data_IF_039039506486
#
_entry.id   IF_039039506486
#
_cell.length_a   1.000
_cell.length_b   1.000
_cell.length_c   1.000
_cell.angle_alpha   90.00
_cell.angle_beta   90.00
_cell.angle_gamma   90.00
#
_symmetry.space_group_name_H-M   'P 1'
#
loop_
_entity.id
_entity.type
_entity.pdbx_description
1 polymer ?
#
# COMPACT_ATOMS: atom_id res chain seq x y z
N UNK A 1 8.53 -16.92 -12.61
CA UNK A 1 7.34 -15.85 -12.14
C UNK A 1 7.28 -15.47 -10.79
N UNK A 2 7.08 -14.01 -10.56
CA UNK A 2 7.72 -13.18 -9.21
C UNK A 2 6.75 -13.68 -8.13
N UNK A 3 6.53 -13.81 -6.90
CA UNK A 3 5.95 -14.63 -5.92
C UNK A 3 5.18 -13.30 -4.89
N UNK A 4 4.35 -12.82 -4.54
CA UNK A 4 3.69 -11.94 -3.88
C UNK A 4 4.77 -11.97 -2.38
N UNK A 5 4.95 -13.18 -1.77
CA UNK A 5 6.13 -13.27 -0.80
C UNK A 5 7.47 -12.83 -1.15
N UNK A 6 7.65 -12.79 -1.82
CA UNK A 6 9.21 -12.33 -2.53
C UNK A 6 9.09 -10.66 -2.31
N UNK A 7 8.04 -10.28 -2.37
CA UNK A 7 7.78 -8.44 -2.95
C UNK A 7 8.09 -8.30 -1.48
N UNK A 8 7.24 -8.95 -0.13
CA UNK A 8 7.04 -8.32 1.05
C UNK A 8 8.71 -8.94 1.50
N UNK A 9 9.56 -9.66 1.52
CA UNK A 9 10.66 -10.18 1.91
C UNK A 9 11.39 -9.10 1.32
N UNK A 10 11.91 -8.69 0.23
CA UNK A 10 12.23 -7.47 0.00
C UNK A 10 12.35 -6.10 0.26
N UNK A 11 10.66 -6.18 0.16
CA UNK A 11 10.31 -4.90 1.20
C UNK A 11 10.57 -4.52 2.62
N UNK A 12 10.50 -5.82 3.33
CA UNK A 12 10.87 -5.72 4.45
C UNK A 12 12.54 -5.31 4.83
N UNK A 13 13.44 -5.97 3.86
CA UNK A 13 14.55 -5.70 3.92
C UNK A 13 14.72 -4.19 3.88
N UNK A 14 14.64 -3.78 2.69
CA UNK A 14 14.41 -2.28 2.29
C UNK A 14 13.92 -0.87 2.83
N UNK A 15 12.98 -1.45 3.72
CA UNK A 15 12.26 -0.78 4.62
C UNK A 15 12.33 -0.28 6.65
N UNK A 16 13.05 -1.73 6.51
CA UNK A 16 13.31 -2.28 7.79
C UNK A 16 12.35 -2.52 9.15
N UNK A 17 11.20 -3.16 7.95
CA UNK A 17 9.98 -3.46 8.59
C UNK A 17 9.76 -4.72 8.38
N UNK A 18 9.42 -5.43 9.89
CA UNK A 18 9.54 -7.24 9.46
C UNK A 18 8.13 -7.52 8.26
N UNK A 19 8.41 -8.83 7.89
CA UNK A 19 7.41 -9.27 6.80
C UNK A 19 6.03 -9.41 7.82
N UNK A 20 6.14 -9.85 8.88
CA UNK A 20 5.04 -10.21 10.05
C UNK A 20 4.03 -8.59 10.36
N UNK A 21 4.75 -7.81 10.64
CA UNK A 21 3.95 -6.59 10.45
C UNK A 21 3.39 -5.77 9.46
N UNK A 22 4.57 -6.54 7.95
CA UNK A 22 3.66 -5.75 7.01
C UNK A 22 1.96 -6.92 6.85
N UNK A 23 2.64 -7.68 7.07
CA UNK A 23 0.94 -8.89 6.81
C UNK A 23 0.15 -8.19 8.20
N UNK A 24 0.39 -7.86 9.27
CA UNK A 24 -0.30 -7.46 10.28
C UNK A 24 -1.25 -6.31 9.86
N UNK A 25 -2.24 -6.93 10.66
CA UNK A 25 -3.87 -5.37 10.91
C UNK A 25 -3.24 -3.83 11.05
N UNK A 26 -1.84 -3.92 11.69
CA UNK A 26 -1.10 -2.65 11.91
C UNK A 26 -1.50 -1.52 10.96
N UNK A 27 -2.11 -0.58 11.64
CA UNK A 27 -2.85 0.82 11.08
C UNK A 27 -0.99 2.09 10.67
N UNK A 28 -0.01 1.58 11.67
CA UNK A 28 0.54 2.85 11.79
C UNK A 28 1.31 3.20 10.43
N UNK A 29 1.29 4.73 10.34
CA UNK A 29 1.68 4.96 8.66
C UNK A 29 2.82 4.24 8.31
N UNK A 30 4.10 4.19 8.85
CA UNK A 30 5.48 3.84 8.47
C UNK A 30 5.09 1.96 7.81
N UNK A 31 4.01 1.23 8.36
CA UNK A 31 3.63 0.15 7.63
C UNK A 31 2.85 -0.08 7.03
N UNK A 32 1.77 1.04 6.99
CA UNK A 32 0.97 0.79 5.68
C UNK A 32 1.52 1.58 4.66
N UNK A 33 2.73 2.24 4.58
CA UNK A 33 3.01 2.95 3.16
C UNK A 33 3.91 1.56 2.53
N UNK A 34 4.43 0.57 2.97
CA UNK A 34 5.49 -0.11 2.87
C UNK A 34 4.57 -1.41 2.29
N UNK A 35 3.75 -1.68 2.89
CA UNK A 35 2.26 -2.07 2.46
C UNK A 35 1.84 -1.95 1.26
N UNK A 36 1.35 -0.24 1.10
CA UNK A 36 0.80 -0.13 -0.20
C UNK A 36 1.90 0.00 -1.43
N UNK A 37 3.14 -0.04 -0.85
CA UNK A 37 4.17 -0.14 -2.21
C UNK A 37 4.30 -1.66 -2.68
N UNK A 38 4.25 -2.79 -1.81
CA UNK A 38 4.22 -4.13 -1.80
C UNK A 38 2.77 -4.12 -3.16
N UNK A 39 1.79 -3.50 -2.60
CA UNK A 39 0.10 -3.68 -3.88
C UNK A 39 0.61 -3.19 -4.82
N UNK A 40 1.56 -2.19 -5.07
CA UNK A 40 1.93 -1.42 -6.41
C UNK A 40 3.00 -2.62 -7.05
N UNK A 41 4.05 -2.91 -6.63
CA UNK A 41 5.07 -3.93 -7.34
C UNK A 41 4.24 -4.89 -7.87
N UNK A 42 3.83 -5.70 -6.48
CA UNK A 42 2.28 -7.62 -7.17
C UNK A 42 1.34 -6.65 -8.13
N UNK A 43 0.83 -5.49 -8.87
CA UNK A 43 0.07 -5.27 -9.62
C UNK A 43 0.89 -4.87 -10.78
N UNK A 44 2.15 -4.41 -10.85
CA UNK A 44 3.17 -4.21 -11.71
C UNK A 44 3.76 -5.67 -12.76
N UNK A 45 3.83 -6.65 -11.25
CA UNK A 45 3.95 -7.78 -11.79
C UNK A 45 3.14 -9.01 -11.93
N UNK A 46 1.58 -8.50 -12.77
CA UNK A 46 0.73 -9.03 -12.97
C UNK A 46 -0.26 -9.55 -12.26
N UNK A 47 -0.17 -9.51 -10.84
CA UNK A 47 -0.78 -10.54 -9.95
C UNK A 47 -2.30 -9.85 -10.05
N UNK A 48 -3.39 -10.62 -9.95
CA UNK A 48 -4.81 -9.62 -9.98
C UNK A 48 -5.04 -9.12 -8.54
N UNK A 49 -6.13 -7.95 -7.99
CA UNK A 49 -6.21 -7.52 -7.07
C UNK A 49 -6.85 -8.47 -5.75
N UNK A 50 -7.45 -9.84 -6.13
CA UNK A 50 -8.13 -10.42 -5.29
C UNK A 50 -6.36 -11.86 -5.06
N UNK A 51 -5.89 -11.76 -6.16
CA UNK A 51 -4.77 -12.51 -5.61
C UNK A 51 -3.79 -12.20 -4.85
N UNK A 52 -3.88 -10.57 -4.88
CA UNK A 52 -2.65 -10.03 -3.69
C UNK A 52 -3.47 -9.87 -2.57
N UNK A 53 -5.18 -9.41 -2.56
CA UNK A 53 -5.81 -9.67 -1.00
C UNK A 53 -5.67 -11.36 -0.71
N UNK A 54 -5.49 -12.07 -0.99
CA UNK A 54 -5.09 -13.49 -0.44
C UNK A 54 -4.13 -14.03 0.18
N UNK A 55 -2.86 -13.32 -0.75
CA UNK A 55 -1.67 -13.24 -0.22
C UNK A 55 -1.42 -12.81 0.78
N UNK A 56 -2.33 -11.50 1.02
CA UNK A 56 -1.64 -10.36 2.46
C UNK A 56 -2.81 -10.71 3.06
N UNK A 57 -3.85 -11.25 3.45
CA UNK A 57 -4.87 -11.45 4.10
C UNK A 57 -5.60 -10.41 4.20
N UNK A 58 -6.31 -9.66 3.02
CA UNK A 58 -6.98 -8.20 3.00
C UNK A 58 -8.05 -8.55 1.59
N UNK A 59 -8.77 -7.83 1.74
CA UNK A 59 -10.09 -7.18 1.09
C UNK A 59 -9.16 -7.09 -0.14
N UNK A 60 -9.59 -7.09 -1.49
CA UNK A 60 -9.41 -6.48 -2.57
C UNK A 60 -9.48 -5.50 -3.01
N UNK A 61 -10.69 -4.55 -2.48
CA UNK A 61 -11.05 -3.39 -2.33
C UNK A 61 -10.34 -2.29 -1.39
N UNK A 62 -9.34 -3.07 -0.08
CA UNK A 62 -8.36 -2.30 0.56
C UNK A 62 -7.48 -2.41 -0.45
N UNK A 63 -7.23 -3.40 -1.53
CA UNK A 63 -5.51 -3.01 -2.09
C UNK A 63 -6.10 -2.08 -3.29
N UNK A 64 -7.03 -1.99 -3.40
CA UNK A 64 -7.93 -0.61 -4.15
C UNK A 64 -7.25 0.22 -3.85
N UNK A 65 -7.78 0.49 -2.92
CA UNK A 65 -7.90 2.39 -1.95
C UNK A 65 -6.31 1.97 -1.75
N UNK A 66 -5.65 1.16 -1.00
CA UNK A 66 -4.00 1.24 -0.88
C UNK A 66 -3.27 2.04 -2.13
N UNK A 67 -3.66 0.89 -2.89
CA UNK A 67 -2.87 1.39 -4.94
C UNK A 67 -3.33 3.12 -4.91
N UNK A 68 -4.16 3.48 -4.97
CA UNK A 68 -4.55 4.52 -4.98
C UNK A 68 -3.77 6.23 -3.72
N UNK A 69 -3.64 5.86 -2.92
CA UNK A 69 -3.16 6.34 -1.66
C UNK A 69 -1.97 5.93 -2.43
N UNK A 70 -0.83 5.03 -2.94
CA UNK A 70 0.26 4.90 -3.24
C UNK A 70 1.05 5.41 -4.27
N UNK A 71 0.14 5.61 -4.74
CA UNK A 71 0.17 6.52 -6.32
C UNK A 71 0.34 8.07 -5.96
N UNK A 72 -0.75 8.57 -5.39
CA UNK A 72 -0.81 9.92 -4.61
C UNK A 72 0.88 10.25 -3.96
N UNK A 73 0.93 9.41 -2.94
CA UNK A 73 2.04 9.55 -1.91
C UNK A 73 3.63 9.18 -2.92
N UNK A 74 3.43 8.53 -3.72
CA UNK A 74 4.78 8.59 -5.05
C UNK A 74 4.74 9.95 -5.67
N UNK A 75 3.51 10.80 -5.81
CA UNK A 75 3.59 11.97 -6.21
C UNK A 75 3.74 12.98 -5.62
N UNK A 76 3.79 12.89 -4.74
CA UNK A 76 3.61 14.21 -3.10
C UNK A 76 5.35 13.65 -2.58
N UNK A 77 6.17 12.59 -2.36
CA UNK A 77 7.05 12.50 -1.41
C UNK A 77 8.01 11.83 -2.76
N UNK A 78 9.09 12.51 -2.65
CA UNK A 78 10.50 11.67 -3.84
C UNK A 78 11.07 11.21 -3.11
N UNK A 79 11.27 10.56 -1.96
CA UNK A 79 12.05 9.53 -1.11
C UNK A 79 11.05 8.62 -1.32
N UNK A 80 9.42 8.57 -1.40
CA UNK A 80 9.00 7.16 -1.12
C UNK A 80 8.93 6.94 -3.09
N UNK A 81 8.93 7.49 -3.76
CA UNK A 81 9.15 7.22 -5.30
C UNK A 81 10.25 6.81 -5.54
N UNK A 82 11.75 7.55 -4.80
CA UNK A 82 12.80 6.69 -4.93
C UNK A 82 12.67 5.12 -4.15
N UNK A 83 12.09 5.20 -3.10
CA UNK A 83 12.46 3.62 -2.44
C UNK A 83 11.27 3.04 -3.57
N UNK A 84 10.42 3.05 -4.46
CA UNK A 84 9.08 2.32 -5.08
C UNK A 84 10.63 1.74 -6.62
N UNK A 85 11.28 2.87 -6.57
CA UNK A 85 12.50 2.38 -7.82
C UNK A 85 13.46 1.25 -7.69
N UNK A 86 13.68 1.41 -6.32
CA UNK A 86 14.64 0.27 -5.61
C UNK A 86 14.14 -0.84 -5.29
N UNK A 87 12.91 -1.04 -5.40
CA UNK A 87 11.92 -2.21 -4.85
C UNK A 87 11.50 -2.62 -6.07
N UNK A 88 11.38 -1.68 -7.59
CA UNK A 88 11.30 -1.97 -8.62
C UNK A 88 12.82 -3.27 -8.98
N UNK A 89 13.59 -2.59 -9.27
CA UNK A 89 15.01 -2.80 -9.37
C UNK A 89 15.55 -4.43 -8.87
N UNK A 90 15.05 -4.11 -7.63
CA UNK A 90 15.50 -5.28 -6.30
C UNK A 90 13.99 -6.47 -6.73
N UNK A 91 12.87 -6.42 -6.91
CA UNK A 91 11.96 -7.76 -7.48
C UNK A 91 12.79 -7.93 -9.25
N UNK A 92 12.71 -7.08 -10.00
CA UNK A 92 13.02 -7.59 -11.67
C UNK A 92 14.71 -8.52 -11.20
N UNK A 93 15.62 -8.37 -10.24
CA UNK A 93 16.47 -9.12 -10.06
C UNK A 93 16.23 -10.43 -9.79
N UNK A 94 15.02 -10.56 -9.42
CA UNK A 94 14.99 -11.89 -8.46
C UNK A 94 14.83 -12.97 -9.36
N UNK A 95 16.06 -14.11 -9.46
CA UNK A 95 15.56 -14.83 -9.98
C UNK A 95 14.33 -15.69 -9.62
N UNK A 96 12.81 -16.10 -10.79
CA UNK A 96 12.37 -16.93 -10.44
C UNK A 96 12.91 -18.42 -9.90
N UNK A 97 12.55 -18.65 -8.55
CA UNK A 97 13.29 -20.26 -8.14
C UNK A 97 12.58 -21.19 -8.93
N UNK A 98 13.43 -21.85 -9.20
CA UNK A 98 12.93 -23.14 -10.01
C UNK A 98 13.11 -24.38 -9.14
N UNK A 99 12.31 -24.46 -8.03
CA UNK A 99 12.07 -25.60 -6.93
C UNK A 99 12.44 -25.68 -5.73
N UNK A 100 11.30 -26.06 -5.17
CA UNK A 100 11.72 -26.30 -3.90
C UNK A 100 12.80 -26.77 -3.27
N UNK A 101 14.03 -25.90 -2.83
CA UNK A 101 14.60 -26.90 -1.72
C UNK A 101 14.88 -25.89 -0.41
N UNK A 102 14.17 -26.20 0.88
CA UNK A 102 14.13 -25.88 1.67
C UNK A 102 15.95 -25.41 2.53
N UNK A 103 15.99 -24.21 3.25
CA UNK A 103 17.30 -24.23 3.89
C UNK A 103 17.98 -23.69 4.01
N UNK A 104 19.14 -23.01 4.67
CA UNK A 104 19.43 -22.95 5.93
C UNK A 104 19.12 -21.87 6.52
N UNK A 105 18.23 -21.64 7.60
CA UNK A 105 18.18 -20.22 9.14
C UNK A 105 19.10 -19.19 8.63
N UNK A 106 18.48 -18.11 7.93
CA UNK A 106 18.83 -16.67 7.66
C UNK A 106 18.18 -16.55 9.49
N UNK A 107 19.30 -16.68 10.61
CA UNK A 107 18.53 -16.15 11.62
C UNK A 107 18.37 -14.57 11.33
N UNK A 108 17.10 -14.42 11.62
CA UNK A 108 16.28 -13.27 11.76
C UNK A 108 17.48 -12.48 12.99
N UNK A 109 18.13 -11.21 12.35
CA UNK A 109 18.30 -9.99 13.54
C UNK A 109 16.84 -9.95 14.82
N UNK A 110 16.84 -10.70 15.24
CA UNK A 110 15.69 -11.10 16.44
C UNK A 110 14.78 -8.91 16.13
N UNK A 111 14.13 -8.68 15.73
CA UNK A 111 13.64 -7.12 15.70
C UNK A 111 13.19 -6.94 17.10
N UNK A 112 14.30 -6.56 18.06
CA UNK A 112 14.08 -5.92 19.12
C UNK A 112 13.46 -4.10 19.30
N UNK A 113 12.04 -4.49 18.47
CA UNK A 113 10.99 -3.54 18.55
C UNK A 113 9.98 -3.69 19.69
N UNK A 114 10.52 -2.97 20.83
CA UNK A 114 9.96 -2.42 21.98
C UNK A 114 8.60 -1.67 21.19
N UNK A 115 7.87 -2.79 21.72
CA UNK A 115 6.25 -1.98 21.19
C UNK A 115 6.11 -1.08 22.53
N UNK A 116 5.63 0.42 22.02
CA UNK A 116 5.54 0.88 23.10
C UNK A 116 3.78 0.70 23.08
N UNK A 117 3.55 0.67 23.90
CA UNK A 117 1.34 0.26 24.28
C UNK A 117 1.51 1.19 23.29
N UNK A 118 0.08 0.25 22.66
CA UNK A 118 -0.71 1.44 22.28
C UNK A 118 -1.22 2.30 22.40
N UNK A 119 -1.41 3.77 21.50
CA UNK A 119 -1.74 5.38 22.41
C UNK A 119 -2.90 4.53 22.71
N UNK A 120 -4.36 5.25 23.32
CA UNK A 120 -4.69 4.97 23.93
C UNK A 120 -5.91 5.61 22.99
N UNK A 121 -7.14 4.39 22.47
CA UNK A 121 -8.18 4.55 21.11
C UNK A 121 -8.66 5.57 22.17
N UNK A 122 -8.61 7.01 21.09
CA UNK A 122 -9.59 8.13 22.13
C UNK A 122 -10.97 7.61 21.64
N UNK A 123 -11.44 7.16 23.15
CA UNK A 123 -13.03 7.39 22.74
C UNK A 123 -13.93 8.16 22.41
N UNK A 124 -14.30 7.33 20.98
CA UNK A 124 -15.45 7.81 20.63
C UNK A 124 -16.74 8.35 21.31
N UNK A 125 -16.82 9.68 21.89
CA UNK A 125 -18.71 9.70 23.06
C UNK A 125 -19.09 9.44 21.81
N UNK A 126 -19.85 8.51 22.10
CA UNK A 126 -21.13 8.24 21.75
C UNK A 126 -22.16 9.51 21.94
N UNK A 127 -22.23 10.00 20.96
CA UNK A 127 -23.09 11.12 20.85
C UNK A 127 -24.45 10.45 20.55
N UNK A 128 -24.97 10.04 21.58
CA UNK A 128 -26.53 9.87 21.18
C UNK A 128 -27.59 10.75 21.60
N UNK A 129 -27.80 11.35 20.78
CA UNK A 129 -28.33 12.35 20.70
C UNK A 129 -29.54 12.54 18.96
N UNK A 130 -30.48 11.74 18.65
CA UNK A 130 -31.02 12.16 17.09
C UNK A 130 -32.76 12.69 18.07
N UNK A 131 -32.87 13.20 17.93
CA UNK A 131 -33.73 13.92 18.14
C UNK A 131 -34.20 15.24 17.64
N UNK A 132 -35.63 15.25 16.42
CA UNK A 132 -35.70 16.15 15.88
C UNK A 132 -35.19 16.99 15.06
N UNK A 133 -35.90 17.37 13.28
CA UNK A 133 -37.06 17.81 13.08
C UNK A 133 -36.70 19.41 12.62
N UNK A 134 -36.85 19.09 11.17
CA UNK A 134 -37.33 19.73 10.25
C UNK A 134 -36.49 21.01 10.13
N UNK A 135 -36.07 21.75 8.93
CA UNK A 135 -36.45 22.45 7.95
C UNK A 135 -35.73 22.38 6.91
N UNK A 136 -36.33 22.89 5.79
CA UNK A 136 -36.04 22.82 3.99
C UNK A 136 -35.09 24.28 3.58
N UNK A 137 -34.62 24.00 2.65
CA UNK A 137 -33.84 24.53 1.12
C UNK A 137 -33.07 23.95 0.61
N UNK A 138 -33.53 23.97 -0.51
CA UNK A 138 -32.90 24.01 -1.94
C UNK A 138 -31.50 24.18 -2.26
N UNK A 139 -30.95 23.51 -3.60
CA UNK A 139 -30.20 23.71 -4.74
C UNK A 139 -28.56 24.47 -3.98
N UNK A 140 -27.59 23.71 -4.29
CA UNK A 140 -26.26 23.56 -5.31
C UNK A 140 -25.21 22.61 -5.92
N UNK A 141 -24.97 22.39 -7.08
CA UNK A 141 -24.12 22.18 -8.04
C UNK A 141 -23.64 20.69 -7.90
N UNK A 142 -23.48 19.72 -8.72
CA UNK A 142 -22.29 19.36 -9.81
C UNK A 142 -21.18 18.79 -9.05
N UNK A 143 -21.37 17.59 -9.11
CA UNK A 143 -20.09 17.01 -8.75
C UNK A 143 -19.65 16.09 -10.44
N UNK A 144 -19.15 17.14 -10.86
CA UNK A 144 -17.93 16.95 -11.86
C UNK A 144 -16.97 16.41 -11.01
N UNK A 145 -16.52 14.81 -11.28
CA UNK A 145 -14.95 15.16 -10.43
C UNK A 145 -14.60 13.25 -11.09
N UNK A 146 -15.13 13.08 -11.94
CA UNK A 146 -14.44 11.65 -12.53
C UNK A 146 -13.51 12.22 -13.44
N UNK A 147 -13.67 12.70 -14.32
CA UNK A 147 -12.89 13.65 -15.59
C UNK A 147 -11.27 14.00 -15.35
N UNK A 148 -11.25 15.19 -14.02
CA UNK A 148 -10.00 15.45 -13.70
C UNK A 148 -8.95 14.20 -13.17
N UNK A 149 -9.38 12.56 -12.83
CA UNK A 149 -8.64 12.09 -12.35
C UNK A 149 -7.89 11.41 -13.63
N UNK A 150 -8.81 11.21 -14.87
CA UNK A 150 -8.38 10.77 -16.11
C UNK A 150 -6.95 11.25 -16.48
N UNK A 151 -7.63 12.45 -16.55
CA UNK A 151 -6.79 13.36 -17.38
C UNK A 151 -5.49 13.57 -16.31
N UNK A 152 -5.16 13.51 -15.03
CA UNK A 152 -4.09 13.80 -13.50
C UNK A 152 -3.05 12.48 -14.66
N UNK A 153 -3.88 11.10 -14.51
CA UNK A 153 -3.54 10.19 -15.14
C UNK A 153 -2.55 9.82 -16.26
N UNK A 154 -3.27 10.54 -17.40
CA UNK A 154 -2.89 10.94 -18.88
C UNK A 154 -1.60 12.05 -19.20
N UNK A 155 -1.59 13.15 -18.26
CA UNK A 155 -0.55 13.88 -18.17
C UNK A 155 0.65 13.39 -17.22
N UNK A 156 0.42 12.20 -16.38
CA UNK A 156 1.48 11.77 -15.91
C UNK A 156 2.25 11.03 -16.49
N UNK A 157 1.36 9.63 -17.57
CA UNK A 157 1.84 9.01 -18.60
C UNK A 157 2.75 9.75 -19.71
N UNK A 158 2.30 10.99 -20.02
CA UNK A 158 2.79 11.70 -20.99
C UNK A 158 4.17 12.37 -20.43
N UNK A 159 4.41 12.62 -19.21
CA UNK A 159 5.69 12.95 -19.46
C UNK A 159 6.75 12.31 -19.17
N UNK A 160 6.78 10.83 -18.62
CA UNK A 160 7.28 9.67 -18.77
C UNK A 160 7.73 9.47 -20.53
N UNK A 161 6.94 9.40 -21.05
CA UNK A 161 7.16 9.42 -22.46
C UNK A 161 8.23 10.12 -23.44
N UNK A 162 8.56 11.52 -23.30
CA UNK A 162 8.70 12.57 -23.14
C UNK A 162 10.22 12.84 -23.13
N UNK A 163 10.80 11.91 -21.63
CA UNK A 163 11.74 11.90 -21.18
C UNK A 163 12.81 10.73 -21.57
N UNK A 164 12.45 9.71 -22.22
CA UNK A 164 13.50 8.97 -23.32
C UNK A 164 13.83 9.15 -24.19
#
# INVERSE_FOLDING_TARGET
>A
MVRIADIVTIAAELSGVSRQEIMSKSRVARVVRVRNACYMIARESGKSYPAIGRALGRDHSTIIHGLSKAIITAHEEPRYRAFLKRLRTAVSNVQPFAGDRISPTVELPKPSVIVPAPPARRAVKARNDFSGCDTDKSEASMATGSSDFLAALKAAQSNIERAA
#
